data_IF_782963292225
#
_entry.id   IF_782963292225
#
_cell.length_a   1.000
_cell.length_b   1.000
_cell.length_c   1.000
_cell.angle_alpha   90.00
_cell.angle_beta   90.00
_cell.angle_gamma   90.00
#
_symmetry.space_group_name_H-M   'P 1'
#
loop_
_entity.id
_entity.type
_entity.pdbx_description
1 polymer ?
#
# COMPACT_ATOMS: atom_id res chain seq x y z
N UNK A 1 -30.21 25.11 0.80
CA UNK A 1 -29.42 24.24 1.72
C UNK A 1 -29.70 22.89 1.39
N UNK A 2 -27.81 22.54 1.23
CA UNK A 2 -27.83 20.97 1.09
C UNK A 2 -27.64 20.11 1.61
N UNK A 3 -28.96 18.65 0.91
CA UNK A 3 -29.29 17.80 2.41
C UNK A 3 -28.42 16.80 2.46
N UNK A 4 -27.65 16.67 3.43
CA UNK A 4 -26.20 15.71 3.05
C UNK A 4 -26.94 14.60 3.28
N UNK A 5 -28.05 14.31 3.93
CA UNK A 5 -28.30 12.79 4.57
C UNK A 5 -29.42 12.47 3.18
N UNK A 6 -29.95 13.24 1.68
CA UNK A 6 -30.02 12.49 1.02
C UNK A 6 -28.32 12.60 -0.45
N UNK A 7 -27.35 13.13 -0.03
CA UNK A 7 -26.49 12.85 -0.87
C UNK A 7 -25.61 12.01 -0.06
N UNK A 8 -25.86 11.39 0.87
CA UNK A 8 -25.37 10.40 1.65
C UNK A 8 -26.01 9.19 1.57
N UNK A 9 -27.27 9.19 1.01
CA UNK A 9 -28.37 8.34 0.92
C UNK A 9 -28.44 7.92 -0.77
N UNK A 10 -27.72 8.32 -1.34
CA UNK A 10 -28.18 8.77 -3.11
C UNK A 10 -26.27 7.93 -3.69
N UNK A 11 -24.96 8.26 -3.17
CA UNK A 11 -23.65 8.43 -3.43
C UNK A 11 -23.06 7.50 -2.55
N UNK A 12 -23.24 6.78 -1.62
CA UNK A 12 -22.90 5.91 -0.83
C UNK A 12 -21.70 4.71 -1.27
N UNK A 13 -22.47 4.17 -2.43
CA UNK A 13 -21.81 3.45 -3.27
C UNK A 13 -20.46 3.62 -4.10
N UNK A 14 -20.49 5.07 -4.14
CA UNK A 14 -19.15 5.90 -5.18
C UNK A 14 -17.98 5.51 -4.13
N UNK A 15 -17.84 5.60 -3.41
CA UNK A 15 -16.74 5.55 -1.75
C UNK A 15 -16.17 3.79 -2.13
N UNK A 16 -17.21 2.58 -2.59
CA UNK A 16 -16.59 0.99 -2.51
C UNK A 16 -15.24 0.96 -3.47
N UNK A 17 -15.54 1.55 -4.78
CA UNK A 17 -14.46 1.48 -5.39
C UNK A 17 -12.73 2.19 -5.04
N UNK A 18 -12.88 3.60 -4.54
CA UNK A 18 -11.64 4.67 -3.77
C UNK A 18 -11.20 3.42 -2.81
N UNK A 19 -12.06 2.81 -2.08
CA UNK A 19 -12.12 2.08 -0.68
C UNK A 19 -11.01 0.85 -0.76
N UNK A 20 -11.95 0.07 -1.91
CA UNK A 20 -11.23 -1.09 -2.29
C UNK A 20 -10.05 -1.03 -3.09
N UNK A 21 -9.91 -0.03 -3.09
CA UNK A 21 -8.30 0.21 -4.30
C UNK A 21 -7.45 0.47 -2.99
N UNK A 22 -7.85 1.75 -1.95
CA UNK A 22 -6.67 1.59 -0.87
C UNK A 22 -6.28 0.04 0.23
N UNK A 23 -7.44 -0.47 0.02
CA UNK A 23 -7.27 -2.07 0.94
C UNK A 23 -6.10 -2.76 -0.13
N UNK A 24 -6.43 -2.86 -1.38
CA UNK A 24 -5.58 -3.87 -2.29
C UNK A 24 -4.30 -2.79 -2.25
N UNK A 25 -4.16 -2.07 -2.15
CA UNK A 25 -2.55 -1.15 -1.67
C UNK A 25 -1.81 -1.70 -0.78
N UNK A 26 -3.02 -1.91 0.28
CA UNK A 26 -2.27 -2.25 1.86
C UNK A 26 -2.12 -3.85 1.92
N UNK A 27 -3.47 -4.20 1.19
CA UNK A 27 -2.72 -6.05 0.94
C UNK A 27 -1.41 -6.45 -0.15
N UNK A 28 -1.18 -5.39 -0.74
CA UNK A 28 0.10 -5.93 -1.87
C UNK A 28 1.31 -5.33 -1.06
N UNK A 29 1.19 -4.43 -0.39
CA UNK A 29 2.39 -3.83 0.66
C UNK A 29 2.35 -4.80 1.48
N UNK A 30 1.41 -5.29 2.66
CA UNK A 30 1.63 -6.67 3.76
C UNK A 30 2.02 -7.82 2.65
N UNK A 31 1.83 -8.16 1.61
CA UNK A 31 2.47 -9.46 0.97
C UNK A 31 4.52 -8.82 0.67
N UNK A 32 4.14 -8.10 0.19
CA UNK A 32 5.69 -7.59 -0.01
C UNK A 32 6.71 -7.88 1.03
N UNK A 33 6.08 -7.20 2.62
CA UNK A 33 6.80 -7.59 3.54
C UNK A 33 7.02 -8.51 4.59
N UNK A 34 6.59 -9.78 3.94
CA UNK A 34 6.46 -11.28 3.97
C UNK A 34 7.59 -11.39 2.79
N UNK A 35 7.68 -11.37 1.59
CA UNK A 35 8.33 -11.53 0.65
C UNK A 35 9.66 -10.89 0.82
N UNK A 36 10.12 -10.77 1.78
CA UNK A 36 11.57 -9.55 2.02
C UNK A 36 12.68 -10.97 2.28
N UNK A 37 12.68 -12.77 2.09
CA UNK A 37 13.86 -13.48 2.50
C UNK A 37 15.05 -12.96 1.17
N UNK A 38 14.88 -12.76 -0.08
CA UNK A 38 16.34 -12.30 -0.63
C UNK A 38 16.40 -10.87 -1.02
N UNK A 39 15.64 -10.19 -0.07
CA UNK A 39 15.98 -8.36 0.01
C UNK A 39 17.44 -8.27 0.59
N UNK A 40 18.13 -7.80 -0.62
CA UNK A 40 19.69 -7.22 -0.80
C UNK A 40 20.92 -8.43 -0.73
N UNK A 41 20.05 -9.59 -1.45
CA UNK A 41 21.00 -10.92 -1.28
C UNK A 41 20.93 -11.75 -2.91
N UNK A 42 20.33 -11.04 -3.61
CA UNK A 42 20.60 -11.10 -5.30
C UNK A 42 22.05 -10.82 -5.63
N UNK A 43 22.61 -11.53 -6.80
CA UNK A 43 23.81 -11.44 -7.02
C UNK A 43 23.92 -10.31 -8.05
N UNK A 44 23.17 -9.34 -7.91
CA UNK A 44 22.60 -8.76 -9.13
C UNK A 44 22.80 -7.19 -8.26
N UNK A 45 22.19 -7.15 -7.13
CA UNK A 45 21.65 -5.86 -6.49
C UNK A 45 22.08 -5.92 -5.01
N UNK A 46 23.04 -7.09 -4.88
CA UNK A 46 23.31 -7.01 -3.13
C UNK A 46 24.71 -5.84 -3.15
N UNK A 47 24.38 -4.99 -2.36
CA UNK A 47 25.37 -3.89 -1.63
C UNK A 47 25.77 -3.80 0.01
N UNK A 48 26.59 -2.99 -0.01
CA UNK A 48 26.59 -2.12 1.20
C UNK A 48 25.71 -1.46 1.53
N UNK A 49 24.84 -1.11 2.63
CA UNK A 49 23.77 -0.51 3.97
C UNK A 49 24.71 1.04 3.51
N UNK A 50 23.98 1.68 3.09
CA UNK A 50 24.01 3.83 3.48
C UNK A 50 23.90 3.18 5.09
N UNK A 51 24.91 4.75 5.41
CA UNK A 51 24.78 4.70 7.31
C UNK A 51 23.04 5.73 7.42
N UNK A 52 22.39 4.82 8.41
CA UNK A 52 20.83 5.27 8.51
C UNK A 52 20.14 4.40 7.35
N UNK A 53 20.37 3.62 6.54
CA UNK A 53 19.52 2.54 6.11
C UNK A 53 19.74 1.28 6.40
N UNK A 54 18.24 0.75 7.14
CA UNK A 54 18.01 -0.65 7.07
C UNK A 54 17.76 -1.52 6.49
N UNK A 55 17.28 -1.74 5.10
CA UNK A 55 17.08 -2.09 3.87
C UNK A 55 16.71 -1.09 2.86
N UNK A 56 16.98 -1.80 1.86
CA UNK A 56 16.89 -1.67 0.22
C UNK A 56 15.77 -1.00 0.02
N UNK A 57 14.55 -1.90 0.41
CA UNK A 57 13.52 -1.54 -0.20
C UNK A 57 12.36 -2.10 0.78
N UNK A 58 11.07 -0.84 1.00
CA UNK A 58 9.96 -1.40 2.24
C UNK A 58 9.28 -2.07 1.87
#
# INVERSE_FOLDING_TARGET
MVYFAALMRDHWVNIFVPLGFVIGVYMDSAQDQKLTAFRNKSALYSRELKPGEEVTWK
#
